data_IF_813107652509
#
_entry.id   IF_813107652509
#
_cell.length_a   1.000
_cell.length_b   1.000
_cell.length_c   1.000
_cell.angle_alpha   90.00
_cell.angle_beta   90.00
_cell.angle_gamma   90.00
#
_symmetry.space_group_name_H-M   'P 1'
#
loop_
_entity.id
_entity.type
_entity.pdbx_description
1 polymer ?
#
# COMPACT_ATOMS: atom_id res chain seq x y z
N UNK A 1 13.95 30.48 15.29
CA UNK A 1 14.11 29.66 14.02
C UNK A 1 14.52 27.79 14.63
N UNK A 2 14.16 26.84 13.58
CA UNK A 2 14.49 25.60 13.51
C UNK A 2 14.53 24.35 14.75
N UNK A 3 12.83 24.18 15.10
CA UNK A 3 12.73 23.16 15.81
C UNK A 3 11.63 22.15 14.66
N UNK A 4 11.43 22.70 13.76
CA UNK A 4 10.54 22.18 12.58
C UNK A 4 11.57 21.53 11.36
N UNK A 5 12.58 21.52 11.35
CA UNK A 5 13.45 20.89 10.41
C UNK A 5 13.93 19.82 10.53
N UNK A 6 13.23 18.77 11.97
CA UNK A 6 13.71 17.84 12.04
C UNK A 6 12.52 16.78 12.30
N UNK A 7 11.31 16.99 12.33
CA UNK A 7 9.97 16.83 12.21
C UNK A 7 9.75 15.99 11.07
N UNK A 8 9.81 15.13 10.83
CA UNK A 8 9.61 14.47 9.31
C UNK A 8 8.68 12.70 10.12
N UNK A 9 7.72 12.49 9.13
CA UNK A 9 7.29 11.31 9.46
C UNK A 9 7.77 10.48 8.73
N UNK A 10 8.28 9.35 9.33
CA UNK A 10 9.02 8.51 8.22
C UNK A 10 7.50 7.82 7.55
N UNK A 11 8.53 7.56 6.22
CA UNK A 11 7.84 6.82 4.99
C UNK A 11 6.50 7.65 4.56
N UNK A 12 5.55 7.06 3.51
CA UNK A 12 4.20 7.60 3.29
C UNK A 12 2.86 7.35 4.79
N UNK A 13 2.38 8.77 4.55
CA UNK A 13 1.44 8.98 5.47
C UNK A 13 -0.23 8.96 4.70
N UNK A 14 -0.09 8.95 3.18
CA UNK A 14 -1.37 9.03 2.44
C UNK A 14 -1.58 8.21 1.35
N UNK A 15 -1.92 6.97 1.81
CA UNK A 15 -1.61 5.96 0.86
C UNK A 15 -2.67 5.32 -0.13
N UNK A 16 -2.59 5.40 -1.28
CA UNK A 16 -4.00 4.59 -2.16
C UNK A 16 -3.29 3.03 -2.72
N UNK A 17 -4.27 2.15 -1.98
CA UNK A 17 -3.56 0.67 -2.36
C UNK A 17 -4.68 0.36 -3.39
N UNK A 18 -4.30 -0.01 -4.69
CA UNK A 18 -4.46 -0.81 -6.19
C UNK A 18 -4.90 -2.18 -5.84
N UNK A 19 -4.51 -2.80 -4.71
CA UNK A 19 -4.85 -3.99 -4.31
C UNK A 19 -5.57 -4.44 -3.11
N UNK A 20 -6.01 -5.67 -2.78
CA UNK A 20 -6.46 -6.16 -1.49
C UNK A 20 -5.22 -6.26 -0.75
N UNK A 21 -3.66 -6.88 -1.06
CA UNK A 21 -3.58 -7.50 -0.28
C UNK A 21 -2.13 -6.57 0.50
N UNK A 22 -2.03 -5.50 0.17
CA UNK A 22 -1.47 -4.43 0.64
C UNK A 22 -2.21 -3.15 1.40
N UNK A 23 -4.11 -3.62 1.35
CA UNK A 23 -4.63 -2.75 2.15
C UNK A 23 -4.29 -3.92 3.15
N UNK A 24 -4.93 -5.32 3.07
CA UNK A 24 -5.07 -5.96 4.04
C UNK A 24 -3.98 -6.21 4.93
N UNK A 25 -2.58 -6.09 4.45
CA UNK A 25 -1.38 -6.14 5.00
C UNK A 25 -1.29 -4.81 6.27
N UNK A 26 -1.55 -3.80 5.41
CA UNK A 26 -1.51 -2.22 6.28
C UNK A 26 -2.06 -2.43 7.44
N UNK A 27 -3.63 -2.78 7.60
CA UNK A 27 -4.60 -3.09 8.48
C UNK A 27 -4.14 -4.03 9.58
N UNK A 28 -3.51 -5.18 9.06
CA UNK A 28 -2.63 -6.40 9.68
C UNK A 28 -1.60 -5.83 10.57
N UNK A 29 -0.67 -4.67 10.05
CA UNK A 29 -0.04 -3.78 11.18
C UNK A 29 -0.51 -2.79 11.83
N UNK A 30 -1.94 -2.34 11.79
CA UNK A 30 -2.55 -1.29 12.65
C UNK A 30 -2.36 0.04 12.13
N UNK A 31 -1.88 0.05 10.57
CA UNK A 31 -1.44 1.63 10.14
C UNK A 31 -2.63 1.98 9.17
N UNK A 32 -3.81 1.16 8.95
CA UNK A 32 -5.32 1.53 8.30
C UNK A 32 -5.28 3.07 8.22
N UNK A 33 -4.82 3.89 9.12
CA UNK A 33 -4.94 5.70 9.26
C UNK A 33 -3.95 6.08 8.10
N UNK A 34 -3.01 5.64 7.52
CA UNK A 34 -2.72 6.19 6.30
C UNK A 34 -3.33 5.60 4.89
N UNK A 35 -4.27 5.00 5.17
CA UNK A 35 -5.04 4.52 3.49
C UNK A 35 -6.23 5.36 3.53
N UNK A 36 -5.89 6.20 2.45
CA UNK A 36 -6.92 6.97 1.85
C UNK A 36 -7.93 7.06 0.68
N UNK A 37 -7.76 5.56 0.32
CA UNK A 37 -8.14 5.10 -1.13
C UNK A 37 -7.75 3.29 -1.38
N UNK A 38 -8.67 2.59 -1.66
CA UNK A 38 -8.89 1.84 -1.82
C UNK A 38 -8.84 0.81 -3.07
N UNK A 39 -8.78 -0.67 -3.58
CA UNK A 39 -9.19 -1.25 -5.10
C UNK A 39 -10.66 -1.28 -4.52
N UNK A 40 -11.61 -1.32 -5.45
CA UNK A 40 -12.77 -1.64 -5.87
C UNK A 40 -12.70 -3.66 -5.47
N UNK A 41 -11.88 -4.24 -5.45
CA UNK A 41 -11.61 -5.82 -5.36
C UNK A 41 -11.36 -5.79 -3.79
N UNK A 42 -10.71 -4.85 -2.92
CA UNK A 42 -11.01 -4.71 -1.44
C UNK A 42 -11.98 -5.42 -0.70
N UNK A 43 -11.85 -6.65 0.07
CA UNK A 43 -13.06 -7.73 0.88
C UNK A 43 -12.55 -7.79 2.27
N UNK A 44 -10.87 -7.77 2.20
CA UNK A 44 -10.25 -8.02 3.51
C UNK A 44 -9.44 -6.34 4.25
N UNK A 45 -9.56 -6.36 5.12
CA UNK A 45 -10.88 -6.97 5.88
C UNK A 45 -12.13 -6.19 5.73
N UNK A 46 -13.37 -6.65 6.02
CA UNK A 46 -14.59 -6.08 5.58
C UNK A 46 -14.97 -4.73 5.46
N UNK A 47 -13.96 -4.12 7.08
CA UNK A 47 -14.30 -2.94 7.80
C UNK A 47 -13.48 -2.06 6.48
N UNK A 48 -12.31 -2.72 5.84
CA UNK A 48 -11.82 -1.65 5.00
C UNK A 48 -12.80 -0.86 3.94
N UNK A 49 -13.64 -2.09 3.23
CA UNK A 49 -14.48 -1.59 2.25
C UNK A 49 -15.67 -0.73 2.39
N UNK A 50 -15.51 -0.52 3.58
CA UNK A 50 -17.04 0.00 4.31
C UNK A 50 -16.54 1.77 4.38
N UNK A 51 -15.18 1.74 4.92
CA UNK A 51 -14.76 2.58 5.52
C UNK A 51 -13.53 3.46 4.40
N UNK A 52 -13.61 3.23 3.61
CA UNK A 52 -12.60 3.60 2.35
C UNK A 52 -13.25 4.06 0.88
N UNK A 53 -12.61 5.29 0.29
CA UNK A 53 -13.04 5.31 -0.82
C UNK A 53 -13.01 4.13 -2.09
N UNK A 54 -13.37 3.81 -3.07
CA UNK A 54 -13.02 2.99 -4.01
C UNK A 54 -12.86 3.94 -5.12
N UNK A 55 -11.29 3.79 -5.65
CA UNK A 55 -10.65 4.58 -6.72
C UNK A 55 -10.32 4.05 -7.80
N UNK A 56 -10.49 2.45 -7.55
CA UNK A 56 -9.78 1.58 -8.64
C UNK A 56 -10.54 0.61 -9.04
N UNK A 57 -10.42 -0.03 -10.55
CA UNK A 57 -10.27 -1.46 -10.23
C UNK A 57 -9.32 -2.30 -10.42
N UNK A 58 -8.85 -3.48 -11.17
CA UNK A 58 -7.53 -3.78 -11.03
C UNK A 58 -7.13 -3.63 -12.44
N UNK A 59 -7.50 -3.24 -13.84
CA UNK A 59 -6.78 -2.97 -14.58
C UNK A 59 -7.20 -1.22 -15.08
N UNK A 60 -8.16 -0.70 -13.85
CA UNK A 60 -8.25 1.06 -14.42
C UNK A 60 -8.28 1.33 -13.10
N UNK A 61 -7.96 2.70 -13.02
CA UNK A 61 -8.02 3.59 -11.85
C UNK A 61 -8.74 5.19 -12.58
N UNK A 62 -9.53 5.51 -11.22
CA UNK A 62 -10.18 6.88 -11.67
C UNK A 62 -9.08 7.98 -10.84
N UNK A 63 -7.64 8.54 -11.93
CA UNK A 63 -6.81 8.83 -11.62
C UNK A 63 -7.23 10.28 -10.60
N UNK A 64 -8.17 10.72 -11.29
CA UNK A 64 -8.92 12.16 -11.05
C UNK A 64 -9.42 12.13 -9.53
N UNK A 65 -10.05 11.05 -9.49
CA UNK A 65 -10.15 10.63 -8.07
C UNK A 65 -9.41 10.23 -6.86
N UNK A 66 -8.51 9.51 -7.27
CA UNK A 66 -7.21 9.66 -6.59
C UNK A 66 -6.18 10.66 -6.46
N UNK A 67 -5.99 11.48 -7.41
CA UNK A 67 -5.13 12.71 -6.82
C UNK A 67 -6.51 13.68 -5.84
N UNK A 68 -7.50 13.59 -6.07
CA UNK A 68 -8.46 14.62 -4.97
C UNK A 68 -8.31 13.90 -3.48
N UNK A 69 -7.66 12.83 -3.36
CA UNK A 69 -7.37 12.15 -2.16
C UNK A 69 -5.92 12.52 -1.64
N UNK A 70 -5.58 13.47 -2.55
CA UNK A 70 -4.24 13.76 -1.88
C UNK A 70 -2.73 12.32 -2.19
N UNK A 71 -2.94 11.80 -2.30
CA UNK A 71 -1.83 10.53 -1.90
C UNK A 71 -0.40 10.98 -2.14
N UNK A 72 0.54 10.80 -1.25
CA UNK A 72 2.08 10.92 -0.93
C UNK A 72 2.60 9.44 -1.42
N UNK A 73 1.82 8.28 -1.49
CA UNK A 73 2.08 7.20 -2.43
C UNK A 73 0.87 6.15 -3.02
N UNK A 74 1.13 5.42 -3.97
CA UNK A 74 0.30 4.72 -4.49
C UNK A 74 0.82 3.55 -4.28
N UNK A 75 0.53 2.10 -4.12
CA UNK A 75 1.15 0.93 -4.23
C UNK A 75 -0.01 0.14 -4.92
N UNK A 76 1.06 -0.75 -6.31
CA UNK A 76 0.62 -1.38 -7.21
C UNK A 76 1.31 -2.51 -7.62
N UNK A 77 0.80 -3.39 -8.26
CA UNK A 77 1.11 -4.58 -8.44
C UNK A 77 1.16 -5.22 -10.54
N UNK A 78 2.35 -5.75 -10.48
CA UNK A 78 2.59 -6.44 -11.58
C UNK A 78 2.66 -4.56 -13.20
N UNK A 79 2.75 -5.78 -13.87
CA UNK A 79 2.93 -4.66 -15.24
C UNK A 79 1.29 -4.83 -15.49
N UNK A 80 0.41 -5.33 -15.46
CA UNK A 80 -0.76 -5.36 -15.47
C UNK A 80 -1.30 -3.93 -15.07
N UNK A 81 -0.41 -3.14 -14.11
CA UNK A 81 -0.97 -1.59 -13.34
C UNK A 81 0.09 -0.88 -13.92
N UNK A 82 1.26 -0.90 -15.01
CA UNK A 82 2.01 -0.02 -14.93
C UNK A 82 2.00 1.23 -15.64
N UNK A 83 0.62 1.27 -16.90
CA UNK A 83 0.03 2.57 -16.96
C UNK A 83 -0.55 3.19 -16.09
N UNK A 84 -1.11 2.82 -15.15
CA UNK A 84 -1.94 3.32 -13.96
C UNK A 84 -0.69 3.95 -13.72
N UNK A 85 0.41 3.45 -13.03
CA UNK A 85 1.62 3.86 -12.44
C UNK A 85 2.34 4.92 -13.25
N UNK A 86 2.11 4.59 -14.42
CA UNK A 86 3.19 5.86 -15.03
C UNK A 86 2.45 7.38 -15.19
N UNK A 87 0.84 7.19 -15.02
CA UNK A 87 0.56 8.21 -15.14
C UNK A 87 0.57 9.07 -13.63
N UNK A 88 0.36 8.44 -12.33
CA UNK A 88 0.44 8.85 -11.49
C UNK A 88 1.68 9.18 -11.63
N UNK A 89 3.01 8.33 -11.54
CA UNK A 89 4.09 9.15 -11.48
C UNK A 89 4.19 10.51 -12.51
N UNK A 90 3.72 10.70 -13.49
CA UNK A 90 3.81 11.88 -14.08
C UNK A 90 3.41 13.40 -13.74
N UNK A 91 2.01 12.94 -12.45
CA UNK A 91 1.39 13.78 -11.50
C UNK A 91 2.26 14.15 -10.51
N UNK A 92 3.17 13.40 -10.67
CA UNK A 92 3.87 13.86 -9.27
C UNK A 92 3.93 13.09 -8.19
N UNK A 93 3.17 12.03 -8.14
CA UNK A 93 2.65 11.01 -6.68
C UNK A 93 4.13 9.81 -7.00
N UNK A 94 4.60 9.76 -6.02
CA UNK A 94 5.37 8.48 -5.34
C UNK A 94 4.72 7.01 -5.79
N UNK A 95 5.16 6.25 -6.25
CA UNK A 95 3.87 5.17 -6.49
C UNK A 95 5.34 3.40 -6.50
N UNK A 96 4.91 3.27 -5.82
CA UNK A 96 5.50 1.73 -5.77
C UNK A 96 4.60 0.39 -6.70
N UNK A 97 5.28 0.08 -7.80
CA UNK A 97 4.82 -1.05 -7.76
C UNK A 97 5.64 -2.57 -7.42
N UNK A 98 5.07 -3.41 -7.12
CA UNK A 98 5.39 -4.64 -6.23
C UNK A 98 4.89 -6.10 -7.49
N UNK A 99 6.11 -6.64 -7.96
CA UNK A 99 5.83 -7.40 -9.09
C UNK A 99 6.28 -9.15 -8.48
N UNK A 100 4.99 -9.49 -7.34
CA UNK A 100 5.90 -10.94 -6.93
C UNK A 100 5.51 -11.82 -7.62
N UNK A 101 6.09 -13.13 -8.08
CA UNK A 101 5.82 -14.05 -8.88
C UNK A 101 6.00 -15.45 -8.03
N UNK A 102 6.42 -15.61 -6.41
CA UNK A 102 6.34 -16.93 -5.97
C UNK A 102 6.60 -16.71 -4.46
N UNK A 103 6.09 -17.50 -3.68
CA UNK A 103 5.33 -17.06 -2.22
C UNK A 103 6.63 -16.47 -1.43
N UNK A 104 7.96 -16.89 -1.91
CA UNK A 104 9.14 -16.35 -0.92
C UNK A 104 9.30 -14.61 -1.83
N UNK A 105 8.89 -14.16 -2.55
CA UNK A 105 8.59 -13.28 -2.97
C UNK A 105 7.49 -11.86 -2.41
N UNK A 106 6.48 -12.95 -2.29
CA UNK A 106 5.41 -12.51 -1.35
C UNK A 106 5.50 -12.19 -0.39
N UNK A 107 6.64 -12.93 0.66
CA UNK A 107 6.89 -12.52 2.29
C UNK A 107 8.47 -11.05 1.70
N UNK A 108 8.81 -11.41 0.49
CA UNK A 108 9.81 -10.25 0.07
C UNK A 108 8.96 -9.07 0.34
N UNK A 109 8.17 -8.98 -0.56
CA UNK A 109 6.88 -7.91 -1.34
C UNK A 109 6.30 -7.54 0.24
N UNK A 110 5.93 -8.19 1.80
CA UNK A 110 5.21 -8.05 2.40
C UNK A 110 6.33 -7.45 3.69
N UNK A 111 7.72 -7.82 3.55
CA UNK A 111 8.22 -7.09 4.40
C UNK A 111 8.87 -5.70 3.76
N UNK A 112 8.80 -5.58 2.42
CA UNK A 112 8.84 -4.25 2.10
C UNK A 112 8.35 -3.22 2.56
N UNK A 113 6.92 -3.47 2.27
CA UNK A 113 5.61 -2.50 2.47
C UNK A 113 5.50 -2.31 3.97
N UNK A 114 6.26 -3.78 5.07
CA UNK A 114 6.37 -3.08 6.24
C UNK A 114 7.33 -2.19 6.75
N UNK A 115 8.46 -2.33 6.13
CA UNK A 115 9.48 -1.27 5.79
C UNK A 115 9.04 0.15 5.57
N UNK A 116 8.69 0.03 4.94
CA UNK A 116 8.24 1.47 4.18
C UNK A 116 7.08 2.19 4.80
N UNK A 117 6.31 1.84 6.25
CA UNK A 117 5.71 2.43 7.38
C UNK A 117 6.11 2.01 8.21
N UNK A 118 7.46 1.52 8.50
CA UNK A 118 8.15 1.94 9.78
C UNK A 118 7.89 0.89 10.86
N UNK A 119 7.18 -0.46 9.93
CA UNK A 119 7.06 -1.63 10.79
C UNK A 119 7.96 -3.09 10.52
N UNK A 120 9.12 -2.75 10.31
CA UNK A 120 9.85 -3.62 9.43
C UNK A 120 10.02 -4.95 10.35
N UNK A 121 10.05 -4.52 12.35
CA UNK A 121 10.41 -5.37 13.19
C UNK A 121 8.83 -6.40 13.11
N UNK A 122 7.61 -5.52 13.32
CA UNK A 122 6.68 -6.01 13.66
C UNK A 122 5.89 -7.26 11.98
N UNK A 123 6.51 -6.63 11.26
CA UNK A 123 6.36 -7.03 9.98
C UNK A 123 7.27 -8.47 9.54
N UNK A 124 8.38 -8.35 10.20
CA UNK A 124 9.53 -9.44 10.22
C UNK A 124 8.47 -10.52 11.43
N UNK A 125 7.78 -10.50 12.37
CA UNK A 125 7.61 -11.36 13.50
C UNK A 125 6.35 -11.99 12.60
N UNK A 126 5.55 -11.07 12.11
CA UNK A 126 3.96 -11.85 11.53
C UNK A 126 4.50 -13.06 10.38
N UNK A 127 5.83 -12.05 9.42
CA UNK A 127 6.12 -13.16 8.07
C UNK A 127 6.61 -14.62 8.94
N UNK A 128 7.55 -14.60 10.05
CA UNK A 128 7.86 -15.84 10.69
C UNK A 128 6.84 -16.58 11.23
N UNK A 129 5.70 -16.07 11.61
CA UNK A 129 4.72 -16.83 11.94
C UNK A 129 3.87 -17.68 10.84
N UNK A 130 3.86 -16.70 9.83
CA UNK A 130 2.85 -16.97 8.67
C UNK A 130 3.80 -18.18 7.69
N UNK A 131 5.02 -18.20 8.16
CA UNK A 131 5.77 -19.07 7.44
C UNK A 131 6.10 -20.46 8.54
N UNK A 132 5.91 -20.44 9.62
CA UNK A 132 5.25 -21.43 10.68
C UNK A 132 4.48 -22.44 9.97
N UNK A 133 3.18 -21.59 9.67
CA UNK A 133 1.55 -21.58 9.79
C UNK A 133 1.87 -22.78 8.37
N UNK A 134 2.56 -22.81 7.39
CA UNK A 134 3.15 -23.09 5.95
C UNK A 134 3.61 -24.49 5.90
N UNK A 135 4.30 -25.15 7.22
CA UNK A 135 4.47 -26.11 7.12
C UNK A 135 3.71 -27.27 8.10
#
# INVERSE_FOLDING_TARGET
>A
MTADLLSFNPGPQRIVCLTEETTEWLYLLGQERRIVGISGYTVRPKRAREEKPKVSAFLSAKIDKIMELQPDCVLGFSDLQADIGSDLVKRGVQVTIFNQRSVAEIFSMLFQLAAMVGEAEQGAQRIAQMQADLR
#
